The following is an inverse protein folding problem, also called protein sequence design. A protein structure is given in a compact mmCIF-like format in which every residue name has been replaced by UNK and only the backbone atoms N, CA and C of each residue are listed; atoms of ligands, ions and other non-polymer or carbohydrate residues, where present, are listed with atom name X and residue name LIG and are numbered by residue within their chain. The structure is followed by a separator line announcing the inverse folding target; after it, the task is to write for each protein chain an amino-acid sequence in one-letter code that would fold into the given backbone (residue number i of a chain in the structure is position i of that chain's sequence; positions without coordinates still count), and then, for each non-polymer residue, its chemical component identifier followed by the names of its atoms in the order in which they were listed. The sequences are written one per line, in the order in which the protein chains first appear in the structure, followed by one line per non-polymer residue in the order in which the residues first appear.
data_IF_207998865514
#
_entry.id   IF_207998865514
#
_cell.length_a   1.000
_cell.length_b   1.000
_cell.length_c   1.000
_cell.angle_alpha   90.00
_cell.angle_beta   90.00
_cell.angle_gamma   90.00
#
_symmetry.space_group_name_H-M   'P 1'
#
loop_
_entity.id
_entity.type
_entity.pdbx_description
1 polymer ?
#
# COMPACT_ATOMS: atom_id res chain seq x y z
N UNK A 1 60.72 -64.11 -33.34
CA UNK A 1 60.65 -62.44 -32.64
C UNK A 1 58.89 -62.70 -32.13
N UNK A 2 58.32 -63.62 -32.12
CA UNK A 2 57.31 -63.75 -31.89
C UNK A 2 56.69 -64.17 -30.14
N UNK A 3 57.44 -64.97 -29.92
CA UNK A 3 58.56 -66.08 -28.62
C UNK A 3 58.42 -65.02 -27.78
N UNK A 4 59.11 -63.93 -28.04
CA UNK A 4 59.92 -62.85 -27.14
C UNK A 4 59.14 -61.66 -26.87
N UNK A 5 58.24 -61.55 -27.34
CA UNK A 5 57.47 -59.97 -27.09
C UNK A 5 55.95 -60.50 -26.23
N UNK A 6 55.42 -61.99 -26.61
CA UNK A 6 54.44 -62.17 -25.55
C UNK A 6 54.92 -62.89 -23.70
N UNK A 7 56.51 -63.10 -23.64
CA UNK A 7 56.79 -63.37 -22.71
C UNK A 7 57.04 -61.55 -21.92
N UNK A 8 57.72 -61.09 -22.79
CA UNK A 8 57.92 -59.83 -22.53
C UNK A 8 56.59 -58.80 -21.64
N UNK A 9 55.32 -59.42 -22.61
CA UNK A 9 54.24 -58.49 -22.00
C UNK A 9 53.44 -59.07 -21.17
N UNK A 10 53.70 -60.52 -20.26
CA UNK A 10 53.56 -61.38 -19.32
C UNK A 10 54.39 -60.83 -18.35
N UNK A 11 55.27 -60.34 -18.37
CA UNK A 11 56.58 -59.68 -17.15
C UNK A 11 56.06 -58.11 -16.75
N UNK A 12 55.78 -57.74 -17.69
CA UNK A 12 55.56 -56.25 -17.53
C UNK A 12 54.14 -56.09 -16.87
N UNK A 13 52.70 -57.05 -17.08
CA UNK A 13 51.64 -57.40 -16.45
C UNK A 13 52.02 -57.66 -15.12
N UNK A 14 52.69 -58.25 -14.91
CA UNK A 14 53.08 -59.00 -13.86
C UNK A 14 53.67 -57.84 -12.48
N UNK A 15 54.50 -57.39 -13.11
CA UNK A 15 55.34 -56.24 -12.70
C UNK A 15 54.21 -55.22 -11.74
N UNK A 16 53.20 -54.83 -12.82
CA UNK A 16 52.20 -53.70 -12.29
C UNK A 16 51.43 -54.33 -11.38
N UNK A 17 50.91 -55.57 -11.11
CA UNK A 17 49.81 -55.98 -10.54
C UNK A 17 50.62 -56.26 -8.75
N UNK A 18 51.97 -56.14 -8.88
CA UNK A 18 52.56 -56.36 -8.04
C UNK A 18 52.73 -55.28 -7.28
N UNK A 19 53.22 -53.84 -7.77
CA UNK A 19 53.06 -52.56 -7.92
C UNK A 19 51.95 -52.27 -7.21
N UNK A 20 51.06 -52.05 -7.74
CA UNK A 20 49.53 -51.97 -7.30
C UNK A 20 49.19 -52.55 -6.27
N UNK A 21 49.25 -53.76 -5.57
CA UNK A 21 49.09 -54.44 -4.22
C UNK A 21 50.03 -53.79 -2.97
N UNK A 22 51.32 -53.27 -3.85
CA UNK A 22 51.87 -52.64 -2.45
C UNK A 22 51.39 -51.14 -2.29
N UNK A 23 51.12 -50.70 -3.37
CA UNK A 23 50.59 -49.41 -3.27
C UNK A 23 49.63 -49.15 -2.24
N UNK A 24 48.28 -50.19 -2.58
CA UNK A 24 47.57 -50.39 -2.11
C UNK A 24 47.51 -50.95 -0.48
N UNK A 25 49.17 -51.83 0.10
CA UNK A 25 48.66 -51.82 1.48
C UNK A 25 49.52 -50.67 1.84
N UNK A 26 50.71 -49.98 1.10
CA UNK A 26 50.78 -48.85 1.99
C UNK A 26 49.91 -47.46 2.23
N UNK A 27 48.88 -47.87 1.79
CA UNK A 27 47.22 -47.18 2.11
C UNK A 27 46.42 -46.94 3.08
N UNK A 28 46.69 -48.37 2.98
CA UNK A 28 45.94 -49.04 4.15
C UNK A 28 46.86 -48.90 5.65
N UNK A 29 48.51 -48.94 5.63
CA UNK A 29 48.78 -49.07 6.68
C UNK A 29 48.92 -46.98 7.41
N UNK A 30 48.72 -46.73 6.19
CA UNK A 30 48.67 -44.99 6.17
C UNK A 30 47.47 -44.42 6.68
N UNK A 31 46.30 -45.11 6.28
CA UNK A 31 45.44 -45.30 6.71
C UNK A 31 44.70 -45.27 8.27
N UNK A 32 45.67 -46.95 9.06
CA UNK A 32 45.27 -47.38 9.84
C UNK A 32 46.29 -46.20 11.04
N UNK A 33 47.08 -45.57 10.72
CA UNK A 33 48.15 -44.95 11.85
C UNK A 33 47.23 -43.40 11.57
N UNK A 34 46.87 -43.64 10.57
CA UNK A 34 45.99 -42.04 10.40
C UNK A 34 45.13 -41.92 11.71
N UNK A 35 44.18 -43.36 11.75
CA UNK A 35 43.06 -43.11 12.57
C UNK A 35 43.54 -43.22 14.20
N UNK A 36 44.61 -44.40 14.22
CA UNK A 36 45.82 -44.04 15.46
C UNK A 36 45.53 -42.85 15.75
N UNK A 37 45.90 -42.18 15.71
CA UNK A 37 46.49 -40.69 15.53
C UNK A 37 45.61 -39.67 15.81
N UNK A 38 44.16 -39.84 14.91
CA UNK A 38 42.47 -39.52 15.29
C UNK A 38 42.63 -40.18 17.05
N UNK A 39 42.45 -41.26 16.92
CA UNK A 39 42.31 -41.80 18.43
C UNK A 39 42.60 -40.98 19.84
N UNK A 40 44.53 -41.09 19.52
CA UNK A 40 44.96 -40.89 20.59
C UNK A 40 44.56 -39.55 20.54
N UNK A 41 44.35 -38.44 19.57
CA UNK A 41 43.88 -37.14 19.42
C UNK A 41 42.91 -36.94 20.18
N UNK A 42 41.72 -37.85 20.20
CA UNK A 42 40.11 -37.84 20.54
C UNK A 42 40.25 -37.88 22.30
N UNK A 43 41.11 -38.97 22.39
CA UNK A 43 40.71 -39.32 23.39
C UNK A 43 41.34 -38.91 24.51
N UNK A 44 42.54 -38.43 24.63
CA UNK A 44 43.66 -38.26 25.20
C UNK A 44 44.12 -36.92 25.37
N UNK A 45 44.39 -36.02 23.61
CA UNK A 45 44.26 -34.94 23.38
C UNK A 45 43.36 -33.87 24.35
N UNK A 46 41.99 -34.09 23.51
CA UNK A 46 40.87 -33.28 23.59
C UNK A 46 40.41 -33.06 24.85
N UNK A 47 40.12 -34.30 25.95
CA UNK A 47 40.01 -33.93 27.32
C UNK A 47 41.17 -33.24 28.20
N UNK A 48 42.19 -33.07 27.62
CA UNK A 48 43.45 -31.99 28.35
C UNK A 48 42.93 -30.68 27.96
N UNK A 49 42.69 -30.64 26.69
CA UNK A 49 42.45 -28.92 26.10
C UNK A 49 40.98 -28.77 26.29
N UNK A 50 40.46 -29.76 26.70
CA UNK A 50 38.71 -29.00 27.10
C UNK A 50 38.84 -29.05 28.84
N UNK A 51 39.71 -29.65 29.51
CA UNK A 51 39.79 -29.42 30.71
C UNK A 51 41.17 -27.91 30.93
N UNK A 52 41.97 -27.62 30.28
CA UNK A 52 42.45 -26.52 29.90
C UNK A 52 42.06 -25.66 29.67
N UNK A 53 40.72 -25.51 28.83
CA UNK A 53 39.82 -24.81 28.24
C UNK A 53 39.03 -24.61 29.51
N UNK A 54 38.79 -25.21 30.33
CA UNK A 54 37.62 -24.96 31.34
C UNK A 54 38.31 -24.16 32.39
N UNK A 55 39.52 -24.70 32.66
CA UNK A 55 40.38 -24.13 33.76
C UNK A 55 40.87 -22.43 33.26
N UNK A 56 40.98 -22.11 32.00
CA UNK A 56 41.11 -20.87 31.38
C UNK A 56 40.26 -20.54 31.67
N UNK A 57 39.04 -20.29 31.66
CA UNK A 57 37.47 -19.90 31.39
C UNK A 57 36.88 -19.95 33.04
N UNK A 58 37.85 -20.18 34.29
CA UNK A 58 37.36 -20.00 35.62
C UNK A 58 38.49 -19.18 36.22
N UNK A 59 39.11 -18.48 35.46
CA UNK A 59 40.34 -17.68 36.40
C UNK A 59 41.34 -16.59 34.85
N UNK A 60 41.34 -15.03 35.74
CA UNK A 60 42.22 -14.18 35.04
C UNK A 60 43.82 -14.56 35.93
N UNK A 61 44.77 -14.03 34.75
CA UNK A 61 46.08 -15.28 34.65
C UNK A 61 46.54 -15.83 35.98
N UNK A 62 46.39 -17.51 35.56
CA UNK A 62 46.87 -18.03 36.60
C UNK A 62 48.44 -18.97 36.44
N UNK A 63 48.98 -18.82 37.02
CA UNK A 63 50.84 -19.34 36.17
C UNK A 63 50.90 -20.82 37.28
N UNK A 64 50.50 -22.13 36.35
CA UNK A 64 50.91 -23.60 36.68
C UNK A 64 50.43 -23.58 38.09
N UNK A 65 50.13 -22.95 39.08
CA UNK A 65 49.22 -23.71 40.47
C UNK A 65 48.78 -22.65 41.42
N UNK A 66 48.94 -21.17 40.91
CA UNK A 66 48.34 -19.93 41.65
C UNK A 66 48.10 -19.21 40.99
N UNK A 67 47.03 -18.67 40.87
CA UNK A 67 46.42 -17.48 40.76
C UNK A 67 46.51 -16.27 41.09
N UNK A 68 46.16 -15.13 40.27
CA UNK A 68 46.62 -14.00 40.53
C UNK A 68 45.57 -12.95 40.57
N UNK A 69 43.98 -13.57 40.32
CA UNK A 69 42.83 -13.08 40.58
C UNK A 69 41.62 -14.04 40.06
N UNK A 70 40.79 -14.18 41.04
CA UNK A 70 39.63 -15.11 41.13
C UNK A 70 38.50 -14.11 40.25
N UNK A 71 37.17 -15.00 39.77
CA UNK A 71 35.99 -14.75 39.06
C UNK A 71 35.60 -14.23 40.49
N UNK A 72 34.44 -13.64 40.33
CA UNK A 72 33.03 -13.35 41.27
C UNK A 72 32.56 -14.61 41.71
N UNK A 73 32.35 -14.71 42.83
CA UNK A 73 31.86 -15.63 43.71
C UNK A 73 32.68 -16.21 44.20
N UNK A 74 34.00 -16.17 43.91
CA UNK A 74 35.47 -16.98 44.71
C UNK A 74 36.32 -15.67 45.29
N UNK A 75 37.21 -15.92 45.94
CA UNK A 75 38.09 -15.05 46.89
C UNK A 75 39.19 -16.13 46.63
N UNK A 76 40.04 -15.25 46.60
CA UNK A 76 42.25 -15.62 46.52
C UNK A 76 42.78 -16.23 48.14
N UNK A 77 42.72 -17.19 48.00
CA UNK A 77 43.28 -18.04 49.68
C UNK A 77 44.98 -18.82 48.94
N UNK A 78 45.82 -18.23 49.16
CA UNK A 78 47.04 -18.40 49.32
C UNK A 78 47.25 -18.51 47.94
N UNK A 79 47.08 -18.20 47.05
CA UNK A 79 46.95 -18.37 45.53
C UNK A 79 45.95 -19.43 44.87
N UNK A 80 45.09 -19.81 45.61
CA UNK A 80 43.75 -20.42 45.08
C UNK A 80 42.59 -20.14 45.26
N UNK A 81 42.29 -20.50 44.18
CA UNK A 81 40.38 -19.42 44.45
C UNK A 81 39.56 -20.52 45.00
N UNK A 82 38.91 -19.99 46.32
CA UNK A 82 38.50 -20.65 46.86
C UNK A 82 36.80 -20.08 47.25
N UNK A 83 35.58 -20.51 47.17
CA UNK A 83 34.33 -20.02 47.29
C UNK A 83 34.03 -19.19 47.84
N UNK A 84 33.30 -18.46 48.02
CA UNK A 84 33.19 -17.08 48.74
C UNK A 84 31.90 -17.23 50.16
N UNK A 85 31.15 -18.70 49.80
CA UNK A 85 30.14 -19.20 50.17
C UNK A 85 30.41 -20.12 51.59
N UNK A 86 31.93 -20.33 51.57
CA UNK A 86 32.72 -20.73 52.82
C UNK A 86 32.73 -20.14 53.98
N UNK A 87 33.08 -18.62 53.47
CA UNK A 87 33.64 -17.89 54.36
C UNK A 87 32.64 -16.73 54.88
N UNK A 88 31.86 -16.45 53.54
CA UNK A 88 30.42 -15.58 53.82
C UNK A 88 29.29 -15.90 53.45
N UNK A 89 28.15 -17.16 54.05
CA UNK A 89 27.20 -16.98 53.23
C UNK A 89 26.17 -16.16 52.85
N UNK A 90 25.94 -16.84 51.25
CA UNK A 90 25.28 -15.58 50.61
C UNK A 90 25.96 -14.41 50.07
N UNK A 91 26.88 -14.74 49.87
CA UNK A 91 28.31 -13.83 49.38
C UNK A 91 28.06 -14.06 48.17
N UNK A 92 28.30 -13.13 46.84
CA UNK A 92 28.39 -13.00 45.56
C UNK A 92 29.96 -12.24 45.28
N UNK A 93 30.22 -10.91 45.87
CA UNK A 93 31.90 -11.11 45.40
C UNK A 93 32.15 -10.86 47.01
N UNK A 94 33.59 -11.50 47.76
CA UNK A 94 34.44 -11.42 49.02
C UNK A 94 35.31 -10.77 48.54
N UNK A 95 36.21 -11.04 49.77
CA UNK A 95 37.68 -11.16 49.96
C UNK A 95 37.76 -12.05 50.92
N UNK A 96 39.11 -12.21 51.69
CA UNK A 96 39.18 -13.03 52.76
C UNK A 96 38.74 -12.73 54.10
N UNK A 97 38.13 -11.35 53.98
CA UNK A 97 37.87 -10.75 55.40
C UNK A 97 36.22 -10.04 55.04
N UNK A 98 35.85 -9.77 54.61
CA UNK A 98 34.27 -9.02 53.97
C UNK A 98 33.93 -9.65 53.03
N UNK A 99 32.55 -9.28 52.59
CA UNK A 99 31.90 -9.38 51.66
C UNK A 99 31.42 -7.81 51.19
N UNK A 100 31.58 -7.80 49.93
CA UNK A 100 31.31 -6.87 48.79
C UNK A 100 30.30 -6.78 48.16
N UNK A 101 29.64 -7.93 47.72
CA UNK A 101 28.45 -7.82 47.35
C UNK A 101 27.42 -8.85 47.51
N UNK A 102 26.66 -9.14 48.25
CA UNK A 102 25.23 -10.21 48.38
C UNK A 102 25.07 -10.80 47.41
N UNK A 103 24.26 -12.17 46.94
CA UNK A 103 23.76 -12.74 46.15
C UNK A 103 22.28 -11.83 45.93
N UNK A 104 21.97 -11.28 44.49
CA UNK A 104 20.35 -10.91 44.40
C UNK A 104 19.82 -10.86 45.40
N UNK A 105 18.79 -9.83 45.87
CA UNK A 105 17.51 -10.08 46.36
C UNK A 105 18.00 -9.50 47.99
N UNK A 106 19.52 -9.97 48.83
CA UNK A 106 19.77 -9.92 50.13
C UNK A 106 20.44 -8.57 50.67
N UNK A 107 20.45 -8.07 51.61
CA UNK A 107 21.29 -6.71 52.12
C UNK A 107 21.74 -7.61 53.77
N UNK A 108 23.12 -6.89 54.20
CA UNK A 108 23.61 -7.44 55.70
C UNK A 108 22.85 -6.05 56.47
N UNK A 109 22.55 -6.57 57.19
CA UNK A 109 22.03 -5.27 58.62
C UNK A 109 22.29 -5.97 60.04
N UNK A 110 23.29 -5.50 60.68
CA UNK A 110 23.86 -6.28 62.46
C UNK A 110 24.45 -7.26 62.01
N UNK A 111 24.87 -7.84 61.03
CA UNK A 111 25.63 -9.37 60.82
C UNK A 111 24.42 -10.38 60.85
N UNK A 112 23.19 -9.89 60.18
CA UNK A 112 22.17 -10.93 59.60
C UNK A 112 21.87 -10.51 57.79
N UNK A 113 21.92 -11.42 57.14
CA UNK A 113 20.90 -11.25 55.98
C UNK A 113 19.27 -11.23 56.46
N UNK A 114 19.17 -10.14 55.31
CA UNK A 114 17.76 -9.98 55.45
C UNK A 114 17.36 -10.15 53.62
N UNK A 115 16.16 -10.25 53.63
CA UNK A 115 15.37 -10.29 52.14
C UNK A 115 14.79 -8.97 52.26
N UNK A 116 15.54 -8.30 50.93
CA UNK A 116 15.01 -6.94 50.52
C UNK A 116 13.12 -7.19 50.05
N UNK A 117 12.75 -8.08 49.49
CA UNK A 117 11.43 -8.48 49.51
C UNK A 117 10.62 -8.13 50.63
N UNK A 118 11.86 -8.37 51.68
CA UNK A 118 10.51 -8.21 53.11
C UNK A 118 10.36 -7.35 53.97
N UNK A 119 11.51 -6.34 53.37
CA UNK A 119 11.20 -5.28 53.99
C UNK A 119 10.74 -4.12 53.30
N UNK A 120 11.24 -3.79 51.64
CA UNK A 120 10.36 -3.43 50.53
C UNK A 120 10.08 -3.86 49.55
N UNK A 121 8.44 -3.58 49.59
CA UNK A 121 7.37 -4.69 48.70
C UNK A 121 8.46 -4.25 47.00
N UNK A 122 8.06 -5.85 46.26
CA UNK A 122 8.97 -6.02 44.86
C UNK A 122 10.09 -5.25 44.54
N UNK A 123 11.05 -4.90 45.41
CA UNK A 123 12.37 -5.00 45.55
C UNK A 123 12.97 -5.67 45.35
N UNK A 124 13.99 -6.19 44.36
CA UNK A 124 15.37 -6.92 44.45
C UNK A 124 16.50 -6.43 44.90
N UNK A 125 16.70 -4.58 45.10
CA UNK A 125 18.31 -4.66 45.62
C UNK A 125 17.91 -3.59 46.81
N UNK A 126 18.27 -3.48 47.67
CA UNK A 126 17.97 -2.08 48.66
C UNK A 126 19.52 -1.94 49.49
N UNK A 127 19.10 -0.80 50.18
CA UNK A 127 20.18 -0.71 51.50
C UNK A 127 19.56 -0.98 52.76
N UNK A 128 19.84 -0.17 53.38
CA UNK A 128 19.15 -0.19 55.41
C UNK A 128 17.88 0.76 55.32
N UNK A 129 17.63 1.71 54.69
CA UNK A 129 16.78 2.77 54.26
C UNK A 129 16.01 2.66 53.29
N UNK A 130 15.95 2.71 52.13
CA UNK A 130 15.25 1.57 50.98
C UNK A 130 16.16 1.14 50.64
N UNK A 131 14.87 1.21 48.97
CA UNK A 131 14.93 0.14 47.73
C UNK A 131 15.69 0.91 46.61
N UNK A 132 16.94 0.49 45.90
CA UNK A 132 17.54 0.58 44.68
C UNK A 132 17.07 -0.14 43.44
N UNK A 133 16.62 -0.91 43.49
CA UNK A 133 16.39 -1.80 42.01
C UNK A 133 15.29 -2.54 42.56
N UNK A 134 14.12 -2.49 41.78
CA UNK A 134 12.67 -3.27 41.61
C UNK A 134 12.49 -4.37 40.92
N UNK A 135 11.93 -5.11 41.01
CA UNK A 135 11.45 -6.68 40.27
C UNK A 135 11.13 -5.91 39.21
N UNK A 136 10.98 -7.15 38.08
CA UNK A 136 10.60 -7.26 37.18
C UNK A 136 9.03 -6.79 36.84
N UNK A 137 8.90 -5.74 35.92
CA UNK A 137 6.98 -5.59 35.75
C UNK A 137 6.99 -4.39 37.04
N UNK A 138 8.29 -3.44 37.98
CA UNK A 138 8.03 -2.53 38.54
C UNK A 138 9.20 -1.28 38.23
N UNK A 139 9.12 -0.55 38.32
CA UNK A 139 10.12 1.14 38.55
C UNK A 139 10.17 1.38 39.96
N UNK A 140 10.95 1.97 39.84
CA UNK A 140 11.74 2.79 41.00
C UNK A 140 11.27 4.47 41.38
N UNK A 141 10.22 4.71 42.11
CA UNK A 141 9.94 5.93 42.73
C UNK A 141 10.03 6.35 43.75
N UNK A 142 10.54 7.24 44.01
CA UNK A 142 10.60 7.93 45.13
C UNK A 142 11.50 6.57 46.10
N UNK A 143 12.06 5.72 45.85
CA UNK A 143 12.54 4.59 46.95
C UNK A 143 11.61 3.80 46.68
N UNK A 144 10.15 3.65 46.48
CA UNK A 144 9.49 2.70 46.29
C UNK A 144 9.32 1.93 44.83
N UNK A 145 8.32 0.89 44.56
CA UNK A 145 8.87 -0.40 43.59
C UNK A 145 7.04 -0.06 43.04
N UNK A 146 6.92 0.68 42.33
CA UNK A 146 5.82 1.36 41.74
C UNK A 146 5.29 0.63 40.03
N UNK A 147 4.28 -0.50 40.14
CA UNK A 147 3.73 -0.99 39.22
C UNK A 147 4.12 -0.26 38.07
N UNK A 148 4.53 -1.10 36.76
CA UNK A 148 4.42 -0.16 35.45
C UNK A 148 3.37 -0.59 34.46
N UNK A 149 3.13 0.45 33.84
CA UNK A 149 2.24 0.23 32.80
C UNK A 149 1.14 -0.55 32.58
N UNK A 150 -0.24 -0.66 32.50
CA UNK A 150 -0.35 -2.19 31.76
C UNK A 150 0.09 -2.75 30.53
N UNK A 151 0.31 -3.74 30.12
CA UNK A 151 0.84 -4.54 28.98
C UNK A 151 2.48 -4.25 28.99
N UNK A 152 3.46 -3.69 29.95
CA UNK A 152 4.50 -3.84 29.93
C UNK A 152 5.04 -4.29 30.59
N UNK A 153 6.34 -4.95 30.44
CA UNK A 153 7.00 -5.75 31.49
C UNK A 153 8.70 -5.47 32.05
N UNK A 154 9.17 -4.35 31.29
CA UNK A 154 10.04 -3.68 32.00
C UNK A 154 9.90 -1.98 31.37
N UNK A 155 9.77 -1.47 32.23
CA UNK A 155 9.56 0.52 32.48
C UNK A 155 10.34 1.03 33.41
N UNK A 156 10.60 2.09 33.35
CA UNK A 156 11.54 3.25 33.62
C UNK A 156 11.16 4.68 34.51
N UNK A 157 9.61 4.25 34.36
CA UNK A 157 8.57 5.41 34.62
C UNK A 157 7.50 5.47 34.33
N UNK A 158 6.24 5.54 35.08
CA UNK A 158 4.85 5.33 34.60
C UNK A 158 4.43 5.70 33.05
N UNK A 159 5.47 6.29 32.45
CA UNK A 159 5.10 6.94 30.83
C UNK A 159 5.83 6.27 30.31
N UNK A 160 7.17 5.51 30.63
CA UNK A 160 8.39 4.53 29.84
C UNK A 160 8.61 4.02 29.86
N UNK A 161 7.79 2.91 28.73
CA UNK A 161 7.96 1.13 28.90
C UNK A 161 9.19 1.33 27.51
N UNK A 162 10.32 0.11 28.17
CA UNK A 162 11.47 -0.15 27.56
C UNK A 162 10.61 -1.74 26.89
N UNK A 163 10.18 -2.61 27.12
CA UNK A 163 10.08 -3.80 26.32
C UNK A 163 8.42 -4.06 27.30
N UNK A 164 7.47 -4.49 26.14
CA UNK A 164 6.17 -5.05 26.49
C UNK A 164 6.08 -6.33 26.53
N UNK A 165 4.91 -7.14 27.48
CA UNK A 165 4.79 -8.76 27.59
C UNK A 165 4.49 -9.36 26.45
N UNK A 166 5.28 -10.28 26.14
CA UNK A 166 4.97 -10.87 24.84
C UNK A 166 3.16 -10.83 23.95
N UNK A 167 3.10 -10.76 23.09
CA UNK A 167 2.07 -10.27 22.45
C UNK A 167 1.64 -8.93 22.30
N UNK A 168 1.96 -8.42 22.94
CA UNK A 168 2.26 -6.74 23.10
C UNK A 168 3.29 -6.10 22.49
N UNK A 169 2.75 -4.52 21.91
CA UNK A 169 3.68 -4.17 21.24
C UNK A 169 3.92 -2.49 21.08
N UNK A 170 4.97 -2.11 21.28
CA UNK A 170 4.91 -0.68 21.72
C UNK A 170 4.70 0.38 20.53
N UNK A 171 3.58 1.19 21.29
CA UNK A 171 3.01 2.31 20.08
C UNK A 171 3.37 3.75 20.41
N UNK A 172 4.94 4.31 20.03
CA UNK A 172 5.29 5.74 20.19
C UNK A 172 4.15 6.74 20.27
N UNK A 173 3.39 6.88 19.42
CA UNK A 173 2.22 8.23 19.95
C UNK A 173 1.76 8.46 20.90
N UNK A 174 0.90 7.07 21.83
CA UNK A 174 0.43 6.81 23.09
C UNK A 174 1.53 6.29 23.96
N UNK A 175 2.89 6.02 23.34
CA UNK A 175 3.88 5.99 24.76
C UNK A 175 3.10 4.90 25.94
N UNK A 176 2.30 3.65 24.85
CA UNK A 176 2.25 2.71 25.58
C UNK A 176 2.34 1.16 25.15
N UNK A 177 2.45 0.11 25.30
CA UNK A 177 2.17 -1.32 25.46
C UNK A 177 0.75 -1.82 25.27
N UNK A 178 -0.17 -2.31 23.40
CA UNK A 178 -0.87 -2.29 23.17
C UNK A 178 -0.90 -3.63 22.08
N UNK A 179 -2.26 -4.21 21.87
CA UNK A 179 -2.41 -5.13 21.00
C UNK A 179 -2.31 -4.27 19.27
N UNK A 180 -1.60 -4.61 18.18
CA UNK A 180 -1.33 -4.19 16.95
C UNK A 180 -2.69 -5.00 16.19
N UNK A 181 -3.76 -4.79 16.38
CA UNK A 181 -4.32 -5.64 15.45
C UNK A 181 -5.95 -4.14 15.18
N UNK A 182 -5.59 -3.07 14.87
CA UNK A 182 -6.24 -1.86 14.93
C UNK A 182 -5.84 -1.28 13.09
N UNK A 183 -6.93 -0.92 12.58
CA UNK A 183 -6.40 -0.70 11.16
C UNK A 183 -5.86 0.79 11.19
N UNK A 184 -4.68 1.04 10.22
CA UNK A 184 -4.04 2.11 9.93
C UNK A 184 -2.59 1.57 10.79
N UNK A 185 -2.21 0.34 11.20
CA UNK A 185 -0.98 0.10 12.11
C UNK A 185 -0.64 -0.98 11.43
N UNK A 186 0.55 -1.49 11.31
CA UNK A 186 1.43 -2.86 10.93
C UNK A 186 2.41 -2.93 12.13
N UNK A 187 2.37 -4.40 12.20
CA UNK A 187 4.18 -4.67 13.57
C UNK A 187 5.05 -4.24 12.45
N UNK A 188 6.04 -3.83 13.06
CA UNK A 188 7.89 -3.57 13.08
C UNK A 188 8.29 -4.33 14.00
N UNK A 189 8.61 -5.61 14.29
CA UNK A 189 9.60 -6.26 15.41
C UNK A 189 8.87 -6.21 16.94
N UNK A 190 9.27 -5.42 17.31
CA UNK A 190 8.29 -5.24 18.49
C UNK A 190 7.45 -3.94 18.99
N UNK A 191 7.31 -3.20 17.87
CA UNK A 191 6.74 -1.95 17.82
C UNK A 191 5.34 -2.15 16.91
N UNK A 192 3.96 -1.28 16.82
CA UNK A 192 3.32 -1.40 15.96
C UNK A 192 3.38 0.67 15.41
N UNK A 193 3.26 0.21 14.59
CA UNK A 193 3.95 1.78 13.45
C UNK A 193 2.56 2.20 12.80
N UNK A 194 2.20 3.34 13.01
CA UNK A 194 1.07 3.78 11.55
C UNK A 194 1.46 3.38 10.37
N UNK A 195 0.59 3.00 9.74
CA UNK A 195 0.61 2.90 8.49
C UNK A 195 1.26 4.31 7.38
N UNK A 196 1.36 4.20 6.34
CA UNK A 196 1.63 5.57 5.54
C UNK A 196 0.51 6.24 5.24
N UNK A 197 0.37 7.16 5.61
CA UNK A 197 -1.09 8.02 5.47
C UNK A 197 -2.05 7.74 3.86
N UNK A 198 -1.07 7.67 3.07
CA UNK A 198 -1.97 7.32 2.04
C UNK A 198 -2.72 5.63 2.14
N UNK A 199 -2.40 5.08 2.96
CA UNK A 199 -3.49 3.59 3.24
C UNK A 199 -4.11 3.83 4.61
N UNK A 200 -4.89 2.65 4.45
CA UNK A 200 -5.98 2.54 5.05
C UNK A 200 -5.53 1.20 5.90
N UNK A 201 -4.63 0.43 5.47
CA UNK A 201 -4.29 -0.97 6.22
C UNK A 201 -3.05 -1.03 5.38
N UNK A 202 -2.01 -1.49 6.05
CA UNK A 202 -1.02 -2.11 5.48
C UNK A 202 -0.38 -3.03 6.56
N UNK A 203 0.98 -3.73 5.50
CA UNK A 203 2.00 -4.89 6.02
C UNK A 203 2.86 -4.00 6.33
N UNK A 204 3.94 -2.77 6.00
CA UNK A 204 4.83 -2.53 6.00
C UNK A 204 4.34 -0.58 5.83
N UNK A 205 5.21 -0.42 6.14
CA UNK A 205 5.38 1.51 5.77
C UNK A 205 4.92 1.37 4.15
N UNK A 206 5.58 0.92 3.32
CA UNK A 206 5.45 0.85 1.94
C UNK A 206 4.10 0.10 1.21
N UNK A 207 4.10 -1.23 1.83
CA UNK A 207 2.73 -2.32 1.75
C UNK A 207 2.02 -2.29 1.95
N UNK A 208 0.77 -1.44 1.26
CA UNK A 208 -0.39 -1.36 1.70
C UNK A 208 -1.48 -2.16 0.70
N UNK A 209 -2.37 -2.96 1.85
CA UNK A 209 -3.48 -3.52 1.42
C UNK A 209 -4.86 -2.93 1.05
N UNK A 210 -5.02 -1.44 1.52
CA UNK A 210 -5.96 -0.91 0.97
C UNK A 210 -5.99 0.36 0.92
N UNK A 211 -6.23 1.62 0.13
CA UNK A 211 -5.96 3.09 0.10
C UNK A 211 -6.76 3.38 0.65
N UNK A 212 -6.41 5.33 1.31
CA UNK A 212 -7.61 6.36 1.60
C UNK A 212 -8.69 6.42 0.04
N UNK A 213 -9.25 7.08 0.19
CA UNK A 213 -10.06 7.90 -0.62
C UNK A 213 -9.70 8.67 -2.05
N UNK A 214 -9.30 8.24 -3.32
CA UNK A 214 -8.50 9.32 -3.51
C UNK A 214 -7.34 8.49 -4.47
N UNK A 215 -6.97 7.24 -3.41
CA UNK A 215 -5.84 6.43 -4.43
C UNK A 215 -6.45 4.99 -4.59
N UNK A 216 -5.91 4.64 -5.52
CA UNK A 216 -5.69 3.11 -6.20
C UNK A 216 -4.56 2.43 -5.71
N UNK A 217 -5.05 1.33 -5.38
CA UNK A 217 -3.84 0.06 -4.69
C UNK A 217 -3.16 -0.45 -6.16
N UNK A 218 -2.11 0.15 -6.25
CA UNK A 218 -1.30 -0.50 -7.31
C UNK A 218 -0.45 -2.00 -6.63
N UNK A 219 -0.99 -2.59 -7.14
CA UNK A 219 -0.38 -4.74 -6.79
C UNK A 219 0.81 -4.92 -7.44
N UNK A 220 1.24 -4.83 -6.06
CA UNK A 220 3.38 -5.89 -6.39
C UNK A 220 3.10 -7.62 -6.66
N UNK A 221 2.80 -7.63 -8.20
CA UNK A 221 2.65 -9.57 -7.89
C UNK A 221 3.79 -9.75 -7.47
N UNK A 222 3.98 -10.36 -6.19
CA UNK A 222 5.36 -11.37 -5.88
C UNK A 222 4.40 -12.85 -6.11
N UNK A 223 5.14 -13.54 -6.49
CA UNK A 223 4.47 -15.13 -6.98
C UNK A 223 4.04 -15.77 -5.65
N UNK A 224 4.24 -15.40 -4.80
CA UNK A 224 4.09 -15.83 -3.22
C UNK A 224 3.13 -15.76 -2.11
N UNK A 225 2.01 -14.35 -2.62
CA UNK A 225 1.26 -14.35 -1.18
C UNK A 225 -0.16 -14.73 -1.43
N UNK A 226 -0.54 -14.92 -0.62
CA UNK A 226 -1.48 -14.91 0.28
C UNK A 226 -2.66 -14.48 0.64
N UNK A 227 -2.05 -12.91 0.73
CA UNK A 227 -2.74 -11.14 0.76
C UNK A 227 -2.51 -10.46 -0.49
N UNK A 228 -3.27 -9.53 -0.65
CA UNK A 228 -3.10 -8.91 -1.90
C UNK A 228 -2.67 -7.23 -1.27
N UNK A 229 -1.49 -6.66 -1.98
CA UNK A 229 -0.88 -5.81 -0.95
C UNK A 229 0.13 -4.82 -2.50
N UNK A 230 -0.25 -3.36 -1.91
CA UNK A 230 0.68 -3.04 -3.23
C UNK A 230 1.00 -1.58 -2.85
N UNK A 231 1.52 -0.22 -3.42
CA UNK A 231 1.38 0.96 -3.21
C UNK A 231 0.30 1.65 -3.66
N UNK A 232 0.09 2.88 -2.61
CA UNK A 232 -1.13 3.58 -3.39
C UNK A 232 -0.77 5.17 -3.68
N UNK A 233 -1.27 4.68 -5.25
CA UNK A 233 -1.04 6.01 -6.13
C UNK A 233 -2.42 6.53 -6.39
N UNK A 234 -1.76 8.19 -6.36
CA UNK A 234 -2.26 9.32 -6.46
C UNK A 234 -3.59 9.28 -7.66
N UNK A 235 -5.00 9.16 -7.87
CA UNK A 235 -5.94 9.49 -8.88
C UNK A 235 -5.79 10.27 -9.34
N UNK A 236 -4.93 11.91 -9.00
CA UNK A 236 -5.10 12.95 -9.56
C UNK A 236 -4.23 13.17 -10.12
N UNK A 237 -2.75 11.92 -10.27
CA UNK A 237 -2.50 12.04 -11.76
C UNK A 237 -2.62 11.94 -13.33
N UNK A 238 -3.93 11.19 -13.07
CA UNK A 238 -5.25 10.99 -14.05
C UNK A 238 -5.98 12.10 -14.40
N UNK A 239 -6.03 13.35 -13.49
CA UNK A 239 -6.85 13.66 -13.82
C UNK A 239 -8.20 13.29 -12.94
N UNK A 240 -8.15 12.13 -12.06
CA UNK A 240 -9.75 11.90 -11.77
C UNK A 240 -9.73 12.15 -10.10
N UNK A 241 -10.58 11.90 -9.54
CA UNK A 241 -11.37 11.88 -7.95
C UNK A 241 -11.31 10.51 -7.96
N UNK A 242 -11.47 9.60 -7.95
CA UNK A 242 -11.53 8.23 -8.21
C UNK A 242 -11.12 7.14 -9.22
N UNK A 243 -10.38 6.53 -8.84
CA UNK A 243 -9.97 5.49 -10.73
C UNK A 243 -9.63 4.19 -9.36
N UNK A 244 -9.21 3.28 -10.90
CA UNK A 244 -8.51 1.87 -10.03
C UNK A 244 -7.54 1.85 -11.13
N UNK A 245 -6.86 0.97 -11.18
CA UNK A 245 -5.39 0.51 -11.65
C UNK A 245 -5.42 0.65 -13.12
N UNK A 246 -7.08 0.75 -14.04
CA UNK A 246 -6.59 0.64 -15.26
C UNK A 246 -7.67 1.99 -15.71
N UNK A 247 -8.68 2.35 -15.05
CA UNK A 247 -9.80 3.01 -15.34
C UNK A 247 -9.76 4.01 -14.18
N UNK A 248 -10.46 5.43 -14.39
CA UNK A 248 -10.77 6.44 -13.56
C UNK A 248 -12.54 5.85 -13.55
N UNK A 249 -12.87 6.46 -12.41
CA UNK A 249 -14.45 5.92 -11.78
C UNK A 249 -15.06 7.01 -11.93
N UNK A 250 -14.63 8.01 -11.31
CA UNK A 250 -15.20 9.51 -10.99
C UNK A 250 -14.06 10.46 -11.38
N UNK A 251 -14.80 11.51 -12.64
CA UNK A 251 -14.45 13.10 -13.13
C UNK A 251 -14.22 13.99 -11.49
N UNK A 252 -13.79 15.06 -12.05
CA UNK A 252 -13.89 16.77 -11.59
C UNK A 252 -14.82 17.42 -12.62
N UNK A 253 -15.68 18.27 -12.52
CA UNK A 253 -17.09 18.26 -12.93
C UNK A 253 -16.26 19.45 -14.16
N UNK A 254 -17.45 18.69 -15.61
CA UNK A 254 -17.00 19.28 -16.86
C UNK A 254 -15.97 18.03 -17.77
N UNK A 255 -15.63 17.12 -17.12
CA UNK A 255 -14.91 16.11 -17.87
C UNK A 255 -15.71 14.64 -17.78
N UNK A 256 -15.42 13.80 -18.83
CA UNK A 256 -15.65 12.14 -18.99
C UNK A 256 -14.47 11.13 -19.29
N UNK A 257 -14.97 10.33 -18.58
CA UNK A 257 -14.38 8.69 -18.87
C UNK A 257 -14.23 8.58 -20.50
N UNK A 258 -13.03 9.01 -21.06
CA UNK A 258 -12.75 8.58 -22.56
C UNK A 258 -12.85 6.85 -22.68
N UNK A 259 -12.44 6.69 -23.87
CA UNK A 259 -12.18 5.32 -24.09
C UNK A 259 -10.89 4.86 -23.62
N UNK A 260 -10.17 5.46 -23.42
CA UNK A 260 -8.71 4.94 -22.67
C UNK A 260 -9.07 4.98 -21.32
N UNK A 261 -9.93 5.11 -20.66
CA UNK A 261 -10.09 5.33 -19.40
C UNK A 261 -10.07 6.43 -18.38
N UNK A 262 -9.79 7.52 -19.39
CA UNK A 262 -8.64 8.41 -18.47
C UNK A 262 -10.03 9.90 -18.44
N UNK A 263 -10.05 11.06 -17.32
CA UNK A 263 -10.99 11.97 -17.32
C UNK A 263 -9.91 13.18 -18.60
N UNK A 264 -11.52 13.08 -19.50
CA UNK A 264 -11.10 14.05 -20.78
C UNK A 264 -11.94 15.13 -20.61
N UNK A 265 -11.61 16.72 -20.79
CA UNK A 265 -12.18 17.36 -20.96
C UNK A 265 -13.61 17.02 -22.61
N UNK A 266 -14.61 17.46 -23.07
CA UNK A 266 -14.95 17.52 -23.89
C UNK A 266 -14.47 18.02 -25.14
N UNK A 267 -14.21 17.32 -26.16
CA UNK A 267 -13.58 17.95 -27.47
C UNK A 267 -14.52 17.54 -28.59
N UNK A 268 -14.77 18.37 -29.21
CA UNK A 268 -15.53 17.86 -30.28
C UNK A 268 -14.99 16.78 -31.03
N UNK A 269 -15.76 16.14 -31.72
CA UNK A 269 -15.26 14.84 -32.24
C UNK A 269 -15.35 15.71 -33.74
N UNK A 270 -14.28 15.85 -34.50
CA UNK A 270 -14.13 16.64 -35.44
C UNK A 270 -14.61 15.95 -36.99
N UNK A 271 -15.06 14.62 -36.50
CA UNK A 271 -15.69 13.55 -38.16
C UNK A 271 -17.61 14.57 -37.79
N UNK A 272 -17.95 14.83 -36.54
CA UNK A 272 -19.70 14.27 -37.01
C UNK A 272 -20.07 15.84 -35.76
N UNK A 273 -19.42 16.28 -34.67
CA UNK A 273 -19.84 17.37 -33.77
C UNK A 273 -19.10 18.47 -33.91
N UNK A 274 -19.59 20.07 -33.72
CA UNK A 274 -19.12 21.18 -33.32
C UNK A 274 -18.79 21.55 -32.19
N UNK A 275 -20.10 21.16 -31.35
CA UNK A 275 -19.69 21.35 -30.19
C UNK A 275 -20.42 20.22 -29.21
N UNK A 276 -19.91 20.30 -27.59
CA UNK A 276 -20.78 19.05 -26.52
C UNK A 276 -19.85 19.60 -25.82
N UNK A 277 -21.43 19.03 -24.60
CA UNK A 277 -20.88 19.33 -22.99
C UNK A 277 -21.09 17.88 -22.63
N UNK A 278 -20.55 17.95 -20.98
CA UNK A 278 -20.53 16.59 -19.98
C UNK A 278 -22.20 16.77 -19.04
N UNK A 279 -23.17 15.89 -19.56
CA UNK A 279 -24.33 15.60 -18.77
C UNK A 279 -24.04 15.67 -16.85
N UNK A 280 -24.85 15.87 -15.87
CA UNK A 280 -24.80 15.62 -14.87
C UNK A 280 -24.54 14.29 -14.70
N UNK A 281 -24.40 13.44 -15.51
CA UNK A 281 -24.15 11.94 -14.81
C UNK A 281 -22.51 11.26 -15.52
N UNK A 282 -22.13 12.94 -15.89
CA UNK A 282 -20.66 12.36 -16.37
C UNK A 282 -20.47 12.55 -17.88
N UNK A 283 -21.66 11.77 -19.00
CA UNK A 283 -21.78 11.40 -20.25
C UNK A 283 -21.14 12.56 -21.13
N UNK A 284 -20.75 12.25 -22.12
CA UNK A 284 -20.44 13.44 -23.21
C UNK A 284 -21.74 13.45 -24.19
N UNK A 285 -21.99 14.14 -24.18
CA UNK A 285 -23.42 14.87 -25.08
C UNK A 285 -23.09 15.62 -26.44
N UNK A 286 -23.75 15.51 -27.24
CA UNK A 286 -23.43 16.38 -28.66
C UNK A 286 -24.49 17.86 -28.28
N UNK A 287 -23.65 19.25 -28.62
CA UNK A 287 -24.43 20.10 -28.43
C UNK A 287 -24.88 20.48 -29.83
N UNK A 288 -23.61 20.51 -30.83
CA UNK A 288 -24.23 20.57 -31.93
C UNK A 288 -23.45 20.26 -33.14
N UNK A 289 -24.02 19.48 -34.02
CA UNK A 289 -23.42 18.42 -35.11
C UNK A 289 -22.71 19.34 -36.54
N UNK A 290 -22.15 18.52 -37.26
CA UNK A 290 -21.79 19.32 -38.12
C UNK A 290 -22.91 19.09 -39.20
N UNK A 291 -22.32 19.69 -40.78
CA UNK A 291 -23.67 19.86 -41.68
C UNK A 291 -23.59 18.08 -41.59
N UNK A 292 -24.58 17.40 -42.23
CA UNK A 292 -24.79 15.90 -42.45
C UNK A 292 -25.49 15.53 -41.50
N UNK A 293 -24.71 15.76 -40.27
CA UNK A 293 -25.26 14.91 -39.04
C UNK A 293 -26.30 15.64 -38.18
N UNK A 294 -27.01 15.08 -37.28
CA UNK A 294 -27.88 15.11 -36.46
C UNK A 294 -28.34 15.26 -35.40
N UNK A 295 -28.51 15.76 -34.41
CA UNK A 295 -28.97 15.55 -32.57
C UNK A 295 -30.13 14.31 -32.64
N UNK A 296 -29.91 13.34 -32.44
CA UNK A 296 -30.87 12.32 -31.40
C UNK A 296 -30.44 12.03 -30.34
N UNK A 297 -31.14 12.41 -29.76
CA UNK A 297 -31.02 11.55 -27.52
C UNK A 297 -28.86 12.30 -27.86
N UNK A 298 -29.04 13.75 -27.92
CA UNK A 298 -28.00 14.44 -27.32
C UNK A 298 -26.37 13.54 -28.23
N UNK A 299 -26.55 12.66 -29.18
CA UNK A 299 -25.67 12.08 -30.10
C UNK A 299 -26.02 12.81 -31.90
N UNK A 300 -24.89 12.53 -32.35
CA UNK A 300 -24.77 13.19 -33.68
C UNK A 300 -25.01 11.82 -34.66
N UNK A 301 -26.20 11.41 -35.10
CA UNK A 301 -26.44 10.40 -36.05
C UNK A 301 -26.09 11.04 -37.68
N UNK A 302 -25.85 10.21 -38.56
CA UNK A 302 -26.70 10.21 -40.42
C UNK A 302 -28.06 10.19 -40.30
N UNK A 303 -28.45 11.22 -41.26
CA UNK A 303 -30.30 11.03 -41.02
C UNK A 303 -30.10 10.76 -42.91
N UNK A 304 -31.22 9.51 -43.37
CA UNK A 304 -31.41 9.56 -44.59
C UNK A 304 -32.40 10.09 -45.09
N UNK A 305 -32.97 10.99 -44.04
CA UNK A 305 -34.43 11.31 -44.50
C UNK A 305 -34.33 13.21 -44.68
N UNK A 306 -33.14 13.82 -44.15
CA UNK A 306 -32.80 15.10 -43.25
C UNK A 306 -32.62 16.17 -44.46
N UNK A 307 -32.85 15.71 -45.73
CA UNK A 307 -32.73 16.76 -46.98
C UNK A 307 -33.86 17.44 -47.11
N UNK A 308 -35.28 17.63 -46.56
CA UNK A 308 -36.55 17.99 -46.77
C UNK A 308 -36.44 19.11 -45.49
N UNK A 309 -36.04 19.28 -44.98
CA UNK A 309 -35.97 20.77 -43.75
C UNK A 309 -35.76 21.73 -44.04
N UNK A 310 -37.01 22.92 -43.51
CA UNK A 310 -36.86 24.00 -44.18
C UNK A 310 -36.06 24.90 -42.63
N UNK A 311 -35.51 25.35 -42.75
CA UNK A 311 -34.89 26.39 -41.84
C UNK A 311 -36.01 27.88 -41.61
N UNK A 312 -36.11 28.34 -40.18
CA UNK A 312 -36.63 29.08 -39.64
C UNK A 312 -36.37 29.84 -38.66
N UNK A 313 -35.34 31.11 -38.49
CA UNK A 313 -34.96 31.55 -37.56
C UNK A 313 -33.56 30.50 -36.63
N UNK A 314 -32.98 29.56 -37.11
CA UNK A 314 -32.37 28.68 -36.48
C UNK A 314 -33.29 27.10 -36.06
N UNK A 315 -34.66 26.86 -36.12
CA UNK A 315 -35.30 26.00 -36.14
C UNK A 315 -35.48 25.19 -37.39
N UNK A 316 -35.78 23.79 -37.05
CA UNK A 316 -35.71 22.73 -38.26
C UNK A 316 -37.53 22.85 -38.56
N UNK A 317 -37.76 22.38 -39.95
CA UNK A 317 -38.73 22.06 -39.49
C UNK A 317 -39.39 21.23 -41.12
N UNK A 318 -40.27 20.23 -41.32
CA UNK A 318 -40.65 19.69 -42.02
C UNK A 318 -41.35 20.52 -43.19
N UNK A 319 -41.48 20.04 -44.45
CA UNK A 319 -42.36 20.31 -45.62
C UNK A 319 -43.20 20.29 -45.17
N UNK A 320 -43.88 19.55 -44.50
CA UNK A 320 -45.31 19.16 -44.28
C UNK A 320 -45.92 19.89 -43.59
N UNK A 321 -45.39 20.19 -42.00
CA UNK A 321 -45.44 21.00 -41.17
C UNK A 321 -45.74 22.42 -41.15
N UNK A 322 -45.04 22.85 -42.55
CA UNK A 322 -45.34 24.49 -43.08
C UNK A 322 -46.12 24.46 -44.27
N UNK A 323 -46.94 23.38 -44.95
CA UNK A 323 -47.23 23.34 -45.77
C UNK A 323 -46.70 23.80 -47.00
N UNK A 324 -46.15 23.81 -47.27
CA UNK A 324 -45.09 24.08 -48.13
C UNK A 324 -44.98 23.42 -49.39
N UNK A 325 -45.14 23.48 -50.75
CA UNK A 325 -45.03 22.87 -52.04
C UNK A 325 -43.85 23.29 -52.64
N UNK A 326 -43.14 23.88 -52.66
CA UNK A 326 -41.46 24.04 -53.39
C UNK A 326 -40.40 24.89 -52.34
N UNK A 327 -39.05 24.65 -51.72
CA UNK A 327 -38.53 25.05 -51.21
C UNK A 327 -37.05 25.57 -52.22
N UNK A 328 -36.43 26.89 -51.74
CA UNK A 328 -35.50 27.11 -52.54
C UNK A 328 -34.18 27.34 -51.41
N UNK A 329 -32.91 27.48 -51.45
CA UNK A 329 -32.12 28.13 -50.48
C UNK A 329 -32.52 27.52 -48.96
N UNK A 330 -33.25 26.32 -48.61
CA UNK A 330 -33.62 26.59 -47.18
C UNK A 330 -35.30 27.45 -47.18
N UNK A 331 -35.79 28.13 -48.01
CA UNK A 331 -36.71 28.98 -47.63
C UNK A 331 -38.08 28.29 -48.34
N UNK A 332 -39.08 28.46 -47.80
CA UNK A 332 -40.84 28.03 -48.68
C UNK A 332 -40.24 29.25 -49.91
N UNK A 333 -40.87 28.93 -51.06
CA UNK A 333 -41.17 29.75 -52.29
C UNK A 333 -42.29 29.54 -52.63
N UNK A 334 -42.81 28.42 -52.18
CA UNK A 334 -44.40 28.28 -52.85
C UNK A 334 -45.22 27.49 -51.96
N UNK A 335 -46.31 27.90 -51.87
CA UNK A 335 -47.27 27.05 -50.79
C UNK A 335 -48.30 26.18 -51.31
N UNK A 336 -48.95 24.71 -50.72
CA UNK A 336 -49.68 24.12 -50.95
C UNK A 336 -51.22 24.71 -50.97
N UNK A 337 -52.46 24.58 -51.68
CA UNK A 337 -53.40 25.16 -52.06
C UNK A 337 -54.21 25.46 -50.44
N UNK A 338 -54.97 26.91 -50.52
CA UNK A 338 -55.45 27.59 -49.58
C UNK A 338 -54.68 28.06 -48.55
N UNK A 339 -52.93 28.10 -48.20
CA UNK A 339 -52.09 28.46 -48.01
C UNK A 339 -51.44 29.79 -48.73
N UNK A 340 -50.89 31.25 -47.98
CA UNK A 340 -50.62 31.88 -48.83
C UNK A 340 -48.62 32.23 -47.56
N UNK A 341 -48.19 32.75 -48.45
CA UNK A 341 -46.84 33.04 -48.24
C UNK A 341 -46.31 33.94 -47.42
N UNK A 342 -46.25 34.48 -46.11
CA UNK A 342 -46.05 35.37 -45.09
C UNK A 342 -44.97 35.46 -44.56
N UNK A 343 -43.51 36.15 -44.61
CA UNK A 343 -42.98 36.23 -43.82
C UNK A 343 -41.76 34.68 -43.67
N UNK A 344 -41.56 33.98 -45.31
CA UNK A 344 -41.13 33.23 -45.15
C UNK A 344 -41.85 31.51 -45.11
N UNK A 345 -43.45 31.62 -44.12
CA UNK A 345 -44.46 30.98 -43.95
C UNK A 345 -45.10 30.69 -44.88
N UNK A 346 -45.60 29.38 -44.80
CA UNK A 346 -47.25 29.25 -45.72
C UNK A 346 -48.32 29.39 -44.56
N UNK A 347 -48.85 30.15 -44.69
CA UNK A 347 -50.19 30.33 -43.32
C UNK A 347 -51.20 30.56 -43.95
N UNK A 348 -52.42 30.22 -43.27
CA UNK A 348 -54.14 29.89 -43.71
C UNK A 348 -54.24 32.06 -43.70
N UNK A 349 -55.14 32.14 -44.57
CA UNK A 349 -55.71 33.02 -44.76
C UNK A 349 -56.27 34.14 -43.15
N UNK A 350 -57.09 33.43 -42.26
CA UNK A 350 -57.34 34.51 -41.34
C UNK A 350 -55.96 34.46 -40.08
N UNK A 351 -54.99 33.51 -40.28
CA UNK A 351 -53.15 33.91 -39.68
C UNK A 351 -53.05 34.63 -40.14
N UNK A 352 -53.15 35.68 -41.02
CA UNK A 352 -52.40 36.84 -41.88
C UNK A 352 -53.06 37.92 -41.72
N UNK A 353 -54.96 37.73 -41.92
CA UNK A 353 -55.80 38.63 -41.93
C UNK A 353 -56.68 39.09 -40.92
N UNK A 354 -56.33 39.05 -39.58
CA UNK A 354 -57.71 38.98 -38.73
C UNK A 354 -59.37 39.27 -39.75
N UNK A 355 -60.20 38.32 -39.42
CA UNK A 355 -61.80 38.20 -39.69
C UNK A 355 -61.60 38.18 -41.58
N UNK A 356 -60.59 37.74 -42.30
CA UNK A 356 -60.84 37.16 -44.00
C UNK A 356 -61.09 35.74 -43.61
N UNK A 357 -62.06 35.58 -44.58
CA UNK A 357 -62.40 34.12 -44.75
C UNK A 357 -61.24 33.62 -46.03
N UNK A 358 -61.34 34.49 -47.09
CA UNK A 358 -60.71 34.11 -48.32
C UNK A 358 -59.37 35.18 -48.66
N UNK A 359 -58.38 34.70 -49.03
CA UNK A 359 -57.35 35.64 -49.55
C UNK A 359 -57.22 35.90 -50.97
N UNK A 360 -56.89 36.76 -51.89
CA UNK A 360 -56.16 36.96 -52.84
C UNK A 360 -54.56 37.25 -52.72
N UNK A 361 -54.12 37.30 -53.83
CA UNK A 361 -53.08 37.79 -53.85
C UNK A 361 -52.42 38.62 -55.08
N UNK A 362 -51.80 40.31 -54.66
CA UNK A 362 -51.92 41.18 -55.72
C UNK A 362 -50.22 40.70 -55.57
N UNK A 363 -49.78 40.65 -57.57
CA UNK A 363 -48.36 40.80 -57.97
C UNK A 363 -47.92 41.77 -58.19
N UNK A 364 -47.07 42.51 -57.42
CA UNK A 364 -46.32 43.60 -57.74
C UNK A 364 -45.05 43.16 -58.30
N UNK A 365 -44.35 44.11 -58.84
CA UNK A 365 -43.01 43.95 -59.58
C UNK A 365 -41.93 42.86 -59.22
N UNK A 366 -41.98 43.65 -58.02
CA UNK A 366 -40.72 42.86 -56.81
C UNK A 366 -41.48 42.33 -55.57
N UNK A 367 -42.35 42.31 -55.36
CA UNK A 367 -43.16 41.36 -54.19
C UNK A 367 -44.99 40.94 -54.43
N UNK A 368 -45.41 40.07 -53.55
CA UNK A 368 -46.51 39.32 -53.51
C UNK A 368 -47.49 40.06 -52.65
N UNK A 369 -48.63 40.88 -52.31
CA UNK A 369 -49.07 40.80 -51.10
C UNK A 369 -50.32 40.13 -51.08
N UNK A 370 -50.86 39.72 -49.40
CA UNK A 370 -51.96 38.79 -49.47
C UNK A 370 -52.77 39.71 -49.06
N UNK A 371 -54.28 39.75 -49.61
CA UNK A 371 -55.36 40.81 -49.10
C UNK A 371 -56.50 39.93 -49.20
N UNK A 372 -57.63 40.29 -48.35
CA UNK A 372 -58.74 39.93 -48.10
C UNK A 372 -59.93 40.18 -49.30
N UNK A 373 -60.25 38.99 -49.80
CA UNK A 373 -60.98 38.43 -51.26
C UNK A 373 -62.16 38.48 -50.52
N UNK A 374 -62.49 37.89 -49.14
CA UNK A 374 -63.88 37.43 -48.88
C UNK A 374 -63.70 37.49 -47.51
N UNK A 375 -64.56 39.08 -46.72
CA UNK A 375 -64.59 39.37 -45.11
C UNK A 375 -65.56 38.31 -44.53
N UNK A 376 -65.52 38.28 -43.64
CA UNK A 376 -66.93 37.80 -42.48
C UNK A 376 -67.84 38.58 -42.24
N UNK A 377 -68.66 38.13 -42.57
CA UNK A 377 -69.98 39.13 -42.30
C UNK A 377 -70.41 39.94 -41.12
N UNK A 378 -70.42 41.43 -41.50
CA UNK A 378 -69.91 42.72 -40.86
C UNK A 378 -69.14 43.86 -41.03
N UNK A 379 -68.55 43.08 -41.58
CA UNK A 379 -66.89 44.69 -41.46
C UNK A 379 -66.57 44.87 -43.60
N UNK A 380 -67.61 45.82 -43.73
CA UNK A 380 -66.48 46.28 -45.08
C UNK A 380 -65.82 47.18 -44.58
N UNK A 381 -64.35 46.53 -44.97
CA UNK A 381 -63.33 47.33 -45.59
C UNK A 381 -63.48 48.84 -46.21
N UNK A 382 -63.59 49.85 -45.85
CA UNK A 382 -63.17 51.07 -46.56
C UNK A 382 -61.97 50.99 -47.34
N UNK A 383 -61.62 50.71 -48.63
CA UNK A 383 -60.00 51.03 -49.28
C UNK A 383 -59.59 52.92 -48.90
N UNK A 384 -58.74 52.69 -48.22
CA UNK A 384 -58.12 53.94 -47.88
C UNK A 384 -56.95 53.80 -48.76
N UNK A 385 -57.00 54.38 -49.96
CA UNK A 385 -55.78 54.96 -51.04
C UNK A 385 -54.88 55.89 -50.41
N UNK A 386 -53.92 55.30 -50.17
CA UNK A 386 -52.62 56.09 -49.68
C UNK A 386 -51.64 55.80 -51.03
#
# INVERSE_FOLDING_TARGET
MEMDVLNAMKRSTFVLHVLALYVMNQAVLNAKMGFISIIMFVNHVIPYLIIAYLVMYQSVPCNATTCRSCLNAFYLDNGICSTCETIHPNCEVCDETDCYKCKSGLFLRDGKWLNCGDLYENCTRCDDTRCLECMDHFYLSNYNCDICKTNCDVCHSESTCSKCFDGYYYKEDDKICSLCDMKGYYIDSKSCKKCSATCIDCLSQTKCVSCIEGYYLENTTSEEMTESFGTCTDCSTRGCITCNSTSCITCEINKYIDESGLCSVCKPDNVKSISCFIDENGNKKCEKCKPGFWIEKFECVTCETCGKLINFEGNYFTKDEFHCKEVSGSNCVLCLEEYYLKDLQCLKCYEILTNCIKCGLLNYSNYNEVYCDICTIGNSQKVVNK
#
